data_IF_172748765296
#
_entry.id   IF_172748765296
#
_cell.length_a   1.000
_cell.length_b   1.000
_cell.length_c   1.000
_cell.angle_alpha   90.00
_cell.angle_beta   90.00
_cell.angle_gamma   90.00
#
_symmetry.space_group_name_H-M   'P 1'
#
loop_
_entity.id
_entity.type
_entity.pdbx_description
1 polymer ?
#
# COMPACT_ATOMS: atom_id res chain seq x y z
N UNK A 1 36.98 33.80 -23.92
CA UNK A 1 37.87 33.42 -25.05
C UNK A 1 37.85 34.32 -25.65
N UNK A 2 39.85 34.85 -26.34
CA UNK A 2 39.43 35.41 -27.15
C UNK A 2 39.54 35.91 -28.58
N UNK A 3 39.07 36.85 -29.37
CA UNK A 3 39.35 37.35 -30.88
C UNK A 3 38.30 38.12 -31.27
N UNK A 4 38.73 39.61 -31.19
CA UNK A 4 38.77 39.95 -32.48
C UNK A 4 38.31 39.83 -33.74
N UNK A 5 37.40 40.98 -34.38
CA UNK A 5 38.39 41.63 -35.85
C UNK A 5 36.70 42.69 -36.15
N UNK A 6 37.98 44.10 -36.18
CA UNK A 6 37.49 45.46 -36.79
C UNK A 6 37.53 45.05 -38.12
N UNK A 7 36.71 45.84 -39.21
CA UNK A 7 37.53 45.93 -40.05
C UNK A 7 36.55 47.06 -40.96
N UNK A 8 37.21 48.26 -41.20
CA UNK A 8 36.36 49.59 -41.76
C UNK A 8 36.79 49.14 -43.23
N UNK A 9 35.48 49.99 -43.95
CA UNK A 9 36.09 50.67 -45.23
C UNK A 9 35.50 51.97 -45.62
N UNK A 10 36.18 53.17 -45.86
CA UNK A 10 35.21 54.28 -46.90
C UNK A 10 36.16 54.03 -48.01
N UNK A 11 35.23 54.38 -48.79
CA UNK A 11 35.28 54.66 -50.43
C UNK A 11 34.97 56.26 -50.53
N UNK A 12 36.21 56.65 -50.93
CA UNK A 12 35.82 57.90 -51.37
C UNK A 12 35.67 57.84 -53.11
N UNK A 13 35.25 58.88 -53.48
CA UNK A 13 34.70 58.41 -55.17
C UNK A 13 35.49 60.30 -55.41
N UNK A 14 36.89 60.40 -56.17
CA UNK A 14 36.64 61.70 -56.84
C UNK A 14 36.51 61.74 -58.18
N UNK A 15 36.26 63.17 -58.63
CA UNK A 15 36.27 63.11 -60.11
C UNK A 15 36.74 64.08 -60.26
N UNK A 16 37.74 63.22 -61.55
CA UNK A 16 38.96 63.39 -62.48
C UNK A 16 38.58 64.15 -63.53
N UNK A 17 38.48 65.59 -64.38
CA UNK A 17 39.11 65.98 -65.59
C UNK A 17 38.73 65.17 -66.69
N UNK A 18 38.24 65.63 -67.94
CA UNK A 18 38.27 65.43 -69.37
C UNK A 18 38.95 66.62 -69.74
N UNK A 19 39.66 66.57 -70.56
CA UNK A 19 40.30 67.78 -71.03
C UNK A 19 40.09 68.36 -72.30
N UNK A 20 39.83 69.62 -72.44
CA UNK A 20 40.04 70.49 -73.90
C UNK A 20 40.84 69.99 -74.93
N UNK A 21 40.81 69.03 -76.01
CA UNK A 21 41.58 69.30 -77.14
C UNK A 21 40.70 70.07 -78.48
N UNK A 22 41.45 70.74 -79.29
CA UNK A 22 42.48 71.50 -79.67
C UNK A 22 42.27 72.10 -80.74
N UNK A 23 42.40 73.80 -81.49
CA UNK A 23 42.18 74.30 -82.18
C UNK A 23 42.61 74.27 -83.30
N UNK A 24 41.85 73.92 -84.33
CA UNK A 24 42.62 73.65 -85.66
C UNK A 24 42.30 75.14 -86.49
N UNK A 25 43.39 76.23 -86.35
CA UNK A 25 44.12 77.11 -87.40
C UNK A 25 44.62 76.30 -88.71
N UNK A 26 43.78 76.55 -89.66
CA UNK A 26 44.24 76.32 -90.93
C UNK A 26 44.24 77.48 -91.42
N UNK A 27 45.63 77.41 -92.36
CA UNK A 27 46.59 79.07 -92.61
C UNK A 27 45.89 79.19 -94.04
N UNK A 28 45.72 80.24 -94.23
CA UNK A 28 45.46 81.29 -95.17
C UNK A 28 46.98 81.38 -96.18
N UNK A 29 46.65 80.34 -97.43
CA UNK A 29 47.81 81.23 -98.63
C UNK A 29 47.99 82.83 -98.68
N UNK A 30 48.75 83.21 -98.29
CA UNK A 30 49.20 84.92 -99.09
C UNK A 30 50.14 84.56 -100.32
N UNK A 31 48.99 84.54 -101.15
CA UNK A 31 49.54 84.90 -102.36
C UNK A 31 49.55 87.22 -102.70
N UNK A 32 50.83 86.81 -102.73
CA UNK A 32 51.76 87.39 -103.51
C UNK A 32 50.95 89.09 -104.49
N UNK A 33 51.68 90.28 -103.53
CA UNK A 33 51.73 91.60 -104.15
C UNK A 33 52.02 91.84 -104.89
N UNK A 34 52.10 92.25 -106.16
CA UNK A 34 51.96 92.41 -107.73
C UNK A 34 52.12 93.54 -107.94
N UNK A 35 52.38 94.67 -108.08
CA UNK A 35 52.06 95.97 -107.95
C UNK A 35 51.64 96.46 -109.36
N UNK A 36 49.55 96.78 -109.23
CA UNK A 36 49.43 98.17 -110.17
C UNK A 36 48.44 98.32 -109.08
N UNK A 37 47.81 99.43 -108.51
CA UNK A 37 46.52 99.44 -108.18
C UNK A 37 45.79 99.90 -109.57
N UNK A 38 44.31 99.05 -109.64
CA UNK A 38 43.32 99.43 -110.56
C UNK A 38 42.66 98.30 -110.80
N UNK A 39 41.54 98.39 -109.74
CA UNK A 39 40.48 97.76 -110.09
C UNK A 39 40.16 96.14 -109.39
N UNK A 40 39.98 95.95 -108.06
CA UNK A 40 39.28 94.59 -107.51
C UNK A 40 38.47 94.50 -108.66
N UNK A 41 38.72 92.98 -109.33
CA UNK A 41 37.68 92.38 -110.39
C UNK A 41 36.40 92.47 -109.48
N UNK A 42 35.30 93.06 -109.90
CA UNK A 42 33.87 92.98 -109.30
C UNK A 42 33.19 91.54 -108.98
N UNK A 43 33.81 91.20 -109.82
CA UNK A 43 33.71 89.17 -109.60
C UNK A 43 34.12 88.94 -108.23
N UNK A 44 34.64 89.48 -107.67
CA UNK A 44 35.13 89.11 -106.27
C UNK A 44 34.42 89.22 -105.02
N UNK A 45 34.15 90.01 -105.28
CA UNK A 45 33.41 91.27 -104.74
C UNK A 45 31.87 90.53 -104.39
N UNK A 46 31.50 90.28 -105.66
CA UNK A 46 30.28 89.59 -106.19
C UNK A 46 29.95 88.00 -105.31
N UNK A 47 30.83 87.49 -105.21
CA UNK A 47 31.51 86.09 -104.94
C UNK A 47 31.14 85.78 -103.19
N UNK A 48 31.80 87.06 -102.88
CA UNK A 48 32.04 87.42 -100.54
C UNK A 48 30.47 87.60 -100.38
N UNK A 49 29.79 88.59 -101.39
CA UNK A 49 28.54 88.84 -100.94
C UNK A 49 27.39 87.93 -101.48
N UNK A 50 27.45 86.71 -102.24
CA UNK A 50 27.04 85.44 -102.43
C UNK A 50 27.16 84.60 -101.46
N UNK A 51 28.53 84.71 -101.04
CA UNK A 51 28.79 83.65 -99.79
C UNK A 51 28.37 84.01 -98.40
N UNK A 52 27.85 85.32 -98.03
CA UNK A 52 27.73 86.22 -97.14
C UNK A 52 26.07 85.80 -97.09
N UNK A 53 25.47 85.71 -98.35
CA UNK A 53 23.82 85.48 -98.46
C UNK A 53 23.90 84.12 -97.99
N UNK A 54 24.55 83.24 -98.23
CA UNK A 54 24.36 81.74 -98.15
C UNK A 54 24.94 81.42 -96.89
N UNK A 55 25.67 82.07 -96.16
CA UNK A 55 26.13 81.68 -94.51
C UNK A 55 24.87 82.32 -93.45
N UNK A 56 24.48 83.38 -93.75
CA UNK A 56 23.19 84.55 -93.66
C UNK A 56 21.76 83.08 -93.56
N UNK A 57 21.49 82.72 -95.16
CA UNK A 57 20.80 81.65 -95.32
C UNK A 57 20.87 80.35 -94.22
N UNK A 58 22.27 79.89 -94.26
CA UNK A 58 22.44 78.50 -93.56
C UNK A 58 22.22 78.99 -91.83
N UNK A 59 22.67 79.76 -91.65
CA UNK A 59 22.46 80.38 -89.89
C UNK A 59 20.60 80.48 -89.97
N UNK A 60 19.60 81.16 -90.60
CA UNK A 60 19.00 81.30 -90.69
C UNK A 60 18.00 79.67 -90.55
N UNK A 61 18.72 78.74 -91.10
CA UNK A 61 17.93 77.47 -91.44
C UNK A 61 18.04 76.88 -89.91
N UNK A 62 18.91 77.35 -89.23
CA UNK A 62 19.09 76.86 -88.09
C UNK A 62 18.27 77.48 -86.59
N UNK A 63 17.88 78.94 -87.12
CA UNK A 63 16.82 79.47 -86.29
C UNK A 63 17.72 80.38 -85.71
N UNK A 64 18.68 80.98 -86.05
CA UNK A 64 19.63 81.81 -85.21
C UNK A 64 19.64 83.37 -84.87
N UNK A 65 17.99 83.06 -85.99
CA UNK A 65 17.01 84.11 -85.91
C UNK A 65 16.79 84.76 -84.38
N UNK A 66 16.56 83.57 -83.75
CA UNK A 66 15.66 83.72 -82.51
C UNK A 66 16.22 83.01 -81.66
N UNK A 67 17.41 82.24 -81.38
CA UNK A 67 18.93 81.62 -80.46
C UNK A 67 20.14 82.63 -80.66
N UNK A 68 20.01 82.95 -81.46
CA UNK A 68 21.42 84.17 -81.65
C UNK A 68 21.20 85.69 -82.46
N UNK A 69 20.10 85.92 -82.00
CA UNK A 69 19.60 86.99 -82.66
C UNK A 69 20.38 88.24 -82.87
N UNK A 70 21.35 88.69 -82.03
CA UNK A 70 22.49 89.59 -82.15
C UNK A 70 23.58 89.29 -83.06
N UNK A 71 24.73 88.38 -83.02
CA UNK A 71 25.26 88.13 -84.37
C UNK A 71 24.56 87.66 -85.26
N UNK A 72 23.50 87.13 -85.69
CA UNK A 72 22.54 87.30 -87.11
C UNK A 72 21.96 88.72 -87.67
N UNK A 73 21.63 89.95 -86.52
CA UNK A 73 21.10 91.19 -86.48
C UNK A 73 22.86 91.62 -87.53
N UNK A 74 23.53 91.45 -86.84
CA UNK A 74 24.87 92.06 -87.14
C UNK A 74 25.49 91.48 -88.52
N UNK A 75 25.37 89.91 -89.01
CA UNK A 75 25.37 90.02 -90.19
C UNK A 75 24.81 90.62 -91.39
N UNK A 76 23.64 90.34 -90.96
CA UNK A 76 22.78 91.26 -91.91
C UNK A 76 23.16 92.70 -92.38
N UNK A 77 23.58 93.34 -91.21
CA UNK A 77 23.98 94.98 -91.29
C UNK A 77 25.14 95.13 -91.95
N UNK A 78 26.16 93.64 -91.96
CA UNK A 78 27.04 93.82 -92.56
C UNK A 78 27.15 93.58 -93.91
N UNK A 79 25.92 92.74 -94.44
CA UNK A 79 25.99 92.45 -95.47
C UNK A 79 25.13 93.63 -96.56
N UNK A 80 24.17 94.41 -95.70
CA UNK A 80 23.56 95.37 -96.00
C UNK A 80 24.50 96.23 -96.27
N UNK A 81 25.64 96.59 -95.65
CA UNK A 81 26.38 97.55 -95.59
C UNK A 81 27.60 97.17 -96.83
N UNK A 82 28.05 96.30 -96.93
CA UNK A 82 28.71 95.45 -98.25
C UNK A 82 28.38 95.73 -99.91
N UNK A 83 26.72 95.74 -99.60
CA UNK A 83 25.93 95.84 -101.05
C UNK A 83 26.38 97.58 -101.12
N UNK A 84 25.88 98.31 -100.39
CA UNK A 84 25.97 99.58 -100.48
C UNK A 84 27.33 99.72 -100.56
N UNK A 85 28.59 99.32 -99.89
CA UNK A 85 29.87 99.90 -100.35
C UNK A 85 30.10 99.32 -101.68
N UNK A 86 29.13 97.90 -102.20
CA UNK A 86 30.02 97.59 -103.51
C UNK A 86 29.02 98.71 -104.91
N UNK A 87 27.80 99.08 -104.53
CA UNK A 87 27.32 100.63 -105.17
C UNK A 87 27.41 101.65 -105.44
N UNK A 88 28.88 102.22 -104.18
CA UNK A 88 29.53 102.72 -103.85
C UNK A 88 30.51 102.79 -104.87
N UNK A 89 31.12 101.89 -105.65
CA UNK A 89 32.41 101.02 -105.82
C UNK A 89 33.51 101.44 -104.82
N UNK A 90 33.03 100.82 -103.68
CA UNK A 90 34.35 100.52 -102.70
C UNK A 90 34.77 99.26 -102.36
N UNK A 91 35.29 98.52 -103.30
CA UNK A 91 35.41 97.12 -103.32
C UNK A 91 36.09 96.96 -102.06
N UNK A 92 37.36 97.07 -101.54
CA UNK A 92 37.67 96.84 -100.32
C UNK A 92 36.93 96.84 -99.50
N UNK A 93 36.19 97.58 -98.60
CA UNK A 93 34.97 97.83 -97.86
C UNK A 93 33.83 96.57 -98.09
N UNK A 94 33.63 96.97 -99.40
CA UNK A 94 32.38 96.04 -99.60
C UNK A 94 33.04 94.35 -99.66
N UNK A 95 34.32 93.72 -99.58
CA UNK A 95 34.90 92.19 -99.45
C UNK A 95 35.04 92.47 -97.79
N UNK A 96 35.54 93.17 -97.13
CA UNK A 96 35.67 93.36 -96.03
C UNK A 96 34.45 93.46 -94.65
N UNK A 97 33.35 93.93 -95.31
CA UNK A 97 31.88 94.08 -94.72
C UNK A 97 31.59 92.68 -95.10
N UNK A 98 31.55 92.00 -96.03
CA UNK A 98 30.85 91.10 -96.53
C UNK A 98 31.87 89.71 -95.97
N UNK A 99 33.15 89.58 -96.00
CA UNK A 99 33.59 88.65 -94.72
C UNK A 99 33.30 88.46 -93.37
N UNK A 100 33.33 89.90 -92.84
CA UNK A 100 32.27 90.26 -91.60
C UNK A 100 31.13 89.61 -91.47
N UNK A 101 29.97 89.64 -92.10
CA UNK A 101 29.23 89.39 -92.28
C UNK A 101 29.42 87.91 -92.75
N UNK A 102 29.78 86.84 -93.54
CA UNK A 102 30.23 85.30 -93.00
C UNK A 102 30.75 84.72 -91.92
N UNK A 103 31.31 85.35 -91.59
CA UNK A 103 31.76 85.09 -89.48
C UNK A 103 31.00 85.51 -88.54
N UNK A 104 30.03 86.67 -88.94
CA UNK A 104 29.06 86.90 -87.92
C UNK A 104 28.11 85.70 -88.04
N UNK A 105 27.13 85.18 -89.61
CA UNK A 105 26.67 84.41 -89.96
C UNK A 105 27.10 82.89 -89.04
N UNK A 106 28.10 82.65 -89.64
CA UNK A 106 28.83 81.52 -89.06
C UNK A 106 28.74 81.47 -87.48
N UNK A 107 29.17 82.45 -86.78
CA UNK A 107 29.18 82.50 -85.96
C UNK A 107 27.50 82.17 -84.83
N UNK A 108 26.59 82.99 -85.67
CA UNK A 108 25.36 82.45 -85.49
C UNK A 108 24.64 81.42 -85.21
N UNK A 109 24.98 81.05 -86.49
CA UNK A 109 24.38 79.17 -86.80
C UNK A 109 25.53 78.27 -85.39
N UNK A 110 26.60 78.49 -85.36
CA UNK A 110 27.24 77.71 -84.06
C UNK A 110 26.66 77.95 -83.23
N UNK A 111 26.44 78.97 -82.51
CA UNK A 111 25.55 79.47 -81.18
C UNK A 111 24.00 78.52 -81.63
N UNK A 112 23.44 78.97 -82.14
CA UNK A 112 22.22 78.28 -82.59
C UNK A 112 21.98 77.14 -82.19
N UNK A 113 22.88 76.39 -83.12
CA UNK A 113 23.01 74.59 -83.12
C UNK A 113 23.66 74.14 -81.58
N UNK A 114 24.31 74.92 -80.91
CA UNK A 114 25.10 74.57 -79.68
C UNK A 114 23.84 75.10 -78.71
N UNK A 115 23.04 75.84 -78.76
CA UNK A 115 22.09 76.66 -77.69
C UNK A 115 20.77 75.04 -77.83
N UNK A 116 20.68 74.56 -79.32
CA UNK A 116 19.44 73.56 -79.49
C UNK A 116 19.91 72.43 -79.04
N UNK A 117 21.27 72.16 -79.41
CA UNK A 117 21.85 70.68 -78.71
C UNK A 117 21.78 70.63 -76.98
N UNK A 118 22.04 71.81 -76.24
CA UNK A 118 22.45 71.87 -75.36
C UNK A 118 20.89 72.11 -74.23
N UNK A 119 19.78 72.65 -75.50
CA UNK A 119 18.17 72.22 -74.64
C UNK A 119 17.62 70.92 -74.66
N UNK A 120 17.92 70.01 -75.75
CA UNK A 120 17.79 68.63 -75.75
C UNK A 120 19.02 68.11 -75.08
N UNK A 121 20.16 67.86 -74.86
CA UNK A 121 20.34 67.58 -73.77
C UNK A 121 19.88 67.71 -72.44
N UNK A 122 19.75 69.29 -71.71
CA UNK A 122 19.30 69.45 -70.69
C UNK A 122 17.83 68.65 -70.44
N UNK A 123 17.16 68.48 -71.80
CA UNK A 123 15.66 68.12 -71.28
C UNK A 123 15.25 66.37 -71.27
N UNK A 124 17.01 65.56 -71.96
CA UNK A 124 16.86 64.61 -71.87
C UNK A 124 17.40 64.35 -70.14
N UNK A 125 18.21 64.97 -69.65
CA UNK A 125 18.89 64.92 -68.36
C UNK A 125 17.61 65.12 -67.18
N UNK A 126 16.69 66.13 -67.80
CA UNK A 126 15.69 66.22 -66.86
C UNK A 126 14.63 65.32 -66.97
N UNK A 127 14.59 64.45 -68.05
CA UNK A 127 13.52 63.34 -67.92
C UNK A 127 14.18 61.84 -67.57
N UNK A 128 15.73 62.07 -67.38
CA UNK A 128 16.33 60.55 -67.01
C UNK A 128 16.34 61.00 -65.46
N UNK A 129 16.55 62.27 -64.65
CA UNK A 129 16.63 62.43 -63.11
C UNK A 129 15.46 62.16 -62.56
N UNK A 130 14.12 62.45 -63.32
CA UNK A 130 12.69 62.47 -63.09
C UNK A 130 12.55 60.84 -63.06
N UNK A 131 13.00 60.18 -63.88
CA UNK A 131 12.75 58.22 -64.11
C UNK A 131 13.76 57.98 -63.06
N UNK A 132 14.66 58.19 -62.88
CA UNK A 132 15.72 57.85 -61.40
C UNK A 132 15.10 57.93 -60.05
N UNK A 133 14.24 59.09 -59.79
CA UNK A 133 13.74 59.52 -58.55
C UNK A 133 12.82 58.47 -58.30
N UNK A 134 11.57 58.59 -59.38
CA UNK A 134 10.93 57.49 -59.36
C UNK A 134 11.36 55.82 -59.25
N UNK A 135 11.97 55.71 -59.94
CA UNK A 135 12.71 54.17 -59.19
C UNK A 135 13.09 54.23 -58.01
N UNK A 136 14.14 55.45 -57.62
CA UNK A 136 14.45 55.41 -56.03
C UNK A 136 13.27 55.27 -55.26
N UNK A 137 11.98 56.00 -55.56
CA UNK A 137 10.91 55.34 -54.62
C UNK A 137 10.49 54.30 -54.43
N UNK A 138 10.13 53.79 -55.80
CA UNK A 138 9.70 52.17 -56.11
C UNK A 138 10.65 51.05 -55.41
N UNK A 139 12.39 51.24 -54.96
CA UNK A 139 12.98 50.41 -54.43
C UNK A 139 13.34 50.83 -52.87
N UNK A 140 13.05 52.07 -52.54
CA UNK A 140 12.68 52.21 -51.04
C UNK A 140 11.54 51.61 -50.72
N UNK A 141 10.40 52.01 -51.80
CA UNK A 141 8.71 51.01 -50.87
C UNK A 141 8.97 49.43 -50.84
N UNK A 142 9.65 48.72 -51.94
CA UNK A 142 9.79 47.80 -51.61
C UNK A 142 10.91 46.97 -50.66
N UNK A 143 11.74 47.98 -50.81
CA UNK A 143 12.54 47.53 -49.23
C UNK A 143 11.49 47.80 -48.03
N UNK A 144 10.98 48.81 -47.73
CA UNK A 144 9.98 48.70 -46.43
C UNK A 144 9.00 47.63 -46.83
N UNK A 145 8.37 46.92 -47.82
CA UNK A 145 7.57 45.67 -47.84
C UNK A 145 8.30 44.86 -47.94
N UNK A 146 9.66 44.52 -48.14
CA UNK A 146 10.55 43.08 -48.05
C UNK A 146 11.02 43.43 -46.21
N UNK A 147 11.03 44.15 -45.75
CA UNK A 147 11.15 44.43 -44.25
C UNK A 147 10.38 43.75 -43.12
N UNK A 148 9.45 44.32 -43.93
CA UNK A 148 7.73 44.04 -43.06
C UNK A 148 7.30 42.49 -43.25
N UNK A 149 7.39 42.09 -44.17
CA UNK A 149 7.32 40.18 -44.74
C UNK A 149 8.65 39.59 -44.09
N UNK A 150 9.37 40.26 -43.93
CA UNK A 150 10.71 39.54 -42.53
C UNK A 150 10.54 39.51 -41.43
N UNK A 151 9.63 40.67 -41.01
CA UNK A 151 9.31 41.02 -39.82
C UNK A 151 8.35 39.74 -39.33
N UNK A 152 7.12 39.56 -40.42
CA UNK A 152 5.80 38.49 -40.00
C UNK A 152 6.23 37.19 -40.12
N UNK A 153 7.44 36.98 -41.47
CA UNK A 153 7.94 35.48 -41.41
C UNK A 153 8.81 35.20 -39.77
N UNK A 154 9.36 35.95 -39.38
CA UNK A 154 10.07 35.67 -37.74
C UNK A 154 8.88 35.31 -36.64
N UNK A 155 8.00 36.61 -36.59
CA UNK A 155 6.76 36.24 -35.92
C UNK A 155 6.02 34.77 -35.96
N UNK A 156 5.49 34.34 -37.18
CA UNK A 156 5.24 33.00 -37.61
C UNK A 156 5.97 31.98 -37.44
N UNK A 157 7.48 32.09 -37.48
CA UNK A 157 8.01 31.16 -37.76
C UNK A 157 8.40 31.39 -35.46
N UNK A 158 8.19 32.22 -34.85
CA UNK A 158 7.99 31.63 -33.21
C UNK A 158 6.94 31.18 -33.07
N UNK A 159 5.34 31.88 -33.62
CA UNK A 159 4.45 30.96 -33.04
C UNK A 159 4.71 29.55 -33.48
N UNK A 160 5.04 29.39 -34.75
CA UNK A 160 5.08 27.70 -35.15
C UNK A 160 6.15 27.07 -34.03
N UNK A 161 7.14 27.48 -33.59
CA UNK A 161 8.16 27.23 -32.17
C UNK A 161 7.13 26.66 -31.41
N UNK A 162 6.22 27.62 -30.51
CA UNK A 162 4.96 27.68 -29.78
C UNK A 162 4.29 26.57 -30.17
N UNK A 163 3.77 26.20 -30.82
CA UNK A 163 2.62 25.73 -31.40
C UNK A 163 3.42 23.90 -31.10
N UNK A 164 4.41 24.00 -32.00
CA UNK A 164 5.36 22.57 -31.41
C UNK A 164 5.43 22.34 -30.38
N UNK A 165 5.70 23.31 -29.46
CA UNK A 165 6.18 22.87 -27.81
C UNK A 165 4.88 22.24 -27.13
N UNK A 166 3.95 23.16 -27.64
CA UNK A 166 2.22 22.66 -27.16
C UNK A 166 1.55 21.56 -27.41
N UNK A 167 1.98 21.21 -28.63
CA UNK A 167 1.74 19.60 -29.15
C UNK A 167 2.65 18.58 -28.52
N UNK A 168 3.56 19.08 -28.22
CA UNK A 168 4.65 18.05 -27.56
C UNK A 168 3.87 17.70 -26.21
N UNK A 169 3.67 19.06 -25.28
CA UNK A 169 3.66 19.02 -24.35
C UNK A 169 1.95 18.20 -24.05
N UNK A 170 1.01 18.68 -24.62
CA UNK A 170 0.13 17.78 -25.07
C UNK A 170 -0.05 16.33 -25.50
N UNK A 171 0.80 15.70 -26.22
CA UNK A 171 1.17 13.95 -26.30
C UNK A 171 1.88 13.61 -25.06
N UNK A 172 2.68 14.16 -24.33
CA UNK A 172 2.95 14.06 -22.78
C UNK A 172 2.08 13.88 -22.16
N UNK A 173 0.77 15.05 -21.66
CA UNK A 173 0.40 14.88 -20.75
C UNK A 173 -0.78 13.60 -21.30
N UNK A 174 -1.48 13.28 -22.25
CA UNK A 174 -2.15 12.15 -22.98
C UNK A 174 -1.72 10.78 -22.75
N UNK A 175 -0.17 10.60 -22.78
CA UNK A 175 0.29 9.26 -22.51
C UNK A 175 0.24 9.20 -21.29
N UNK A 176 0.38 10.16 -20.07
CA UNK A 176 0.04 10.01 -18.46
C UNK A 176 -1.13 9.95 -18.21
N UNK A 177 -2.21 10.24 -18.84
CA UNK A 177 -3.27 10.16 -18.69
C UNK A 177 -3.49 8.69 -19.22
N UNK A 178 -3.15 8.26 -20.31
CA UNK A 178 -3.26 7.07 -20.15
C UNK A 178 -2.65 6.00 -19.65
N UNK A 179 -1.74 6.00 -19.06
CA UNK A 179 -1.01 5.25 -18.32
C UNK A 179 -1.87 5.43 -16.61
N UNK A 180 -2.46 6.34 -16.02
CA UNK A 180 -3.20 6.60 -15.40
C UNK A 180 -4.70 5.60 -15.28
N UNK A 181 -5.18 5.86 -16.75
CA UNK A 181 -6.71 5.15 -16.73
C UNK A 181 -6.04 3.71 -17.24
N UNK A 182 -4.77 3.14 -17.36
CA UNK A 182 -4.30 1.14 -17.11
C UNK A 182 -4.21 1.36 -16.21
N UNK A 183 -3.85 1.85 -15.26
CA UNK A 183 -3.74 1.64 -13.58
C UNK A 183 -5.19 1.39 -13.25
N UNK A 184 -5.71 2.36 -13.38
CA UNK A 184 -7.11 2.68 -12.75
C UNK A 184 -7.72 0.92 -13.09
N UNK A 185 -7.41 0.76 -14.47
CA UNK A 185 -8.47 -0.91 -15.66
C UNK A 185 -7.82 -1.73 -14.84
N UNK A 186 -6.03 -1.75 -13.84
CA UNK A 186 -5.82 -2.91 -13.18
C UNK A 186 -6.54 -2.71 -11.88
N UNK A 187 -6.78 -2.26 -10.82
CA UNK A 187 -7.42 -1.97 -9.80
C UNK A 187 -8.50 -2.18 -9.68
N UNK A 188 -9.78 -1.96 -11.07
CA UNK A 188 -10.86 -1.99 -10.77
C UNK A 188 -10.75 -3.99 -11.20
N UNK A 189 -9.76 -4.31 -11.89
CA UNK A 189 -9.46 -5.91 -12.00
C UNK A 189 -9.33 -6.92 -10.85
N UNK A 190 -8.62 -6.03 -10.06
CA UNK A 190 -8.41 -6.66 -9.07
C UNK A 190 -9.70 -6.46 -7.89
N UNK A 191 -10.05 -5.82 -8.10
CA UNK A 191 -11.29 -5.39 -7.06
C UNK A 191 -12.80 -6.50 -7.33
N UNK A 192 -12.95 -6.27 -9.49
CA UNK A 192 -13.67 -7.43 -9.35
C UNK A 192 -13.03 -8.85 -8.78
N UNK A 193 -12.23 -9.25 -9.28
CA UNK A 193 -11.59 -10.57 -8.60
C UNK A 193 -11.64 -11.10 -7.17
N UNK A 194 -11.60 -9.84 -5.89
CA UNK A 194 -11.61 -10.00 -4.73
C UNK A 194 -13.26 -9.71 -4.50
N UNK A 195 -14.06 -9.12 -5.20
CA UNK A 195 -15.70 -9.23 -5.25
C UNK A 195 -16.39 -10.80 -5.34
N UNK A 196 -15.34 -11.33 -6.28
CA UNK A 196 -15.97 -12.88 -6.76
C UNK A 196 -15.39 -13.68 -5.51
N UNK A 197 -14.27 -13.56 -5.35
CA UNK A 197 -13.46 -14.73 -3.62
C UNK A 197 -14.47 -14.20 -2.68
N UNK A 198 -15.20 -12.68 -2.16
CA UNK A 198 -16.28 -12.95 -1.17
C UNK A 198 -17.54 -13.42 -1.60
N UNK A 199 -17.82 -13.35 -2.70
CA UNK A 199 -18.95 -14.12 -2.74
C UNK A 199 -19.05 -15.50 -2.92
N UNK A 200 -18.00 -16.21 -3.15
CA UNK A 200 -17.63 -17.63 -3.06
C UNK A 200 -17.64 -18.06 -1.68
N UNK A 201 -16.87 -17.15 -1.05
CA UNK A 201 -16.80 -17.56 0.62
C UNK A 201 -17.55 -17.35 1.16
N UNK A 202 -18.87 -16.49 1.07
CA UNK A 202 -20.07 -16.12 1.39
C UNK A 202 -21.28 -17.42 0.79
N UNK A 203 -21.37 -17.63 -0.16
CA UNK A 203 -21.84 -19.26 -0.64
C UNK A 203 -21.44 -20.14 0.17
N UNK A 204 -20.05 -20.42 0.64
CA UNK A 204 -19.82 -21.85 1.26
C UNK A 204 -20.37 -21.54 2.65
N UNK A 205 -19.98 -21.04 3.52
CA UNK A 205 -20.33 -19.33 4.66
C UNK A 205 -22.26 -20.40 4.98
N UNK A 206 -23.09 -19.70 4.06
CA UNK A 206 -24.37 -20.23 3.76
C UNK A 206 -24.53 -21.65 3.80
N UNK A 207 -23.91 -22.65 2.93
CA UNK A 207 -24.15 -23.84 2.69
C UNK A 207 -23.76 -24.76 4.29
N UNK A 208 -22.41 -24.27 5.47
CA UNK A 208 -22.38 -24.29 6.45
C UNK A 208 -23.69 -24.31 7.37
N UNK A 209 -24.00 -23.15 7.29
CA UNK A 209 -25.12 -23.01 7.98
C UNK A 209 -26.52 -23.38 7.94
N UNK A 210 -26.85 -23.88 6.66
CA UNK A 210 -27.68 -25.21 6.06
C UNK A 210 -27.31 -26.52 6.94
N UNK A 211 -26.31 -26.54 6.80
CA UNK A 211 -25.36 -27.66 7.26
C UNK A 211 -25.64 -27.89 8.88
N UNK A 212 -25.39 -26.83 9.55
CA UNK A 212 -25.13 -26.60 11.42
C UNK A 212 -26.74 -27.03 11.38
N UNK A 213 -27.67 -26.04 10.86
CA UNK A 213 -29.51 -26.24 11.03
C UNK A 213 -30.02 -27.30 10.86
N UNK A 214 -29.19 -28.04 9.50
CA UNK A 214 -30.21 -29.83 9.56
C UNK A 214 -29.22 -30.19 11.14
N UNK A 215 -28.38 -30.64 11.29
CA UNK A 215 -27.50 -31.10 12.64
C UNK A 215 -28.29 -31.18 13.36
N UNK A 216 -28.49 -29.15 13.98
CA UNK A 216 -29.72 -29.05 14.98
C UNK A 216 -30.88 -29.62 15.11
N UNK A 217 -30.98 -29.68 13.80
CA UNK A 217 -32.56 -30.41 13.63
C UNK A 217 -32.22 -31.95 13.96
N UNK A 218 -31.79 -32.29 13.59
CA UNK A 218 -31.32 -33.93 14.38
C UNK A 218 -31.10 -34.59 16.08
N UNK A 219 -30.49 -33.11 16.03
CA UNK A 219 -29.85 -33.38 17.80
C UNK A 219 -31.56 -33.13 18.29
N UNK A 220 -32.03 -32.17 18.07
CA UNK A 220 -33.56 -31.51 18.72
C UNK A 220 -34.29 -33.27 18.66
N UNK A 221 -34.34 -33.74 17.25
CA UNK A 221 -34.75 -34.84 17.60
C UNK A 221 -34.42 -36.03 18.01
N UNK A 222 -33.33 -36.19 18.55
CA UNK A 222 -32.92 -37.28 19.47
C UNK A 222 -33.13 -36.98 20.86
N UNK A 223 -32.96 -35.80 21.33
CA UNK A 223 -33.36 -35.01 22.56
C UNK A 223 -34.66 -35.42 22.99
N UNK A 224 -35.71 -35.12 21.88
CA UNK A 224 -37.18 -35.56 22.41
C UNK A 224 -37.31 -36.66 22.24
N UNK A 225 -36.71 -38.17 21.16
CA UNK A 225 -37.02 -39.13 21.46
C UNK A 225 -36.23 -39.70 23.00
N UNK A 226 -35.10 -39.16 23.25
CA UNK A 226 -34.54 -39.38 25.01
C UNK A 226 -35.91 -39.09 25.95
N UNK A 227 -36.05 -37.43 25.77
CA UNK A 227 -37.31 -37.21 27.18
C UNK A 227 -38.34 -38.02 27.07
N UNK A 228 -39.11 -38.82 25.57
CA UNK A 228 -40.18 -39.82 25.94
C UNK A 228 -40.07 -40.78 25.94
N UNK A 229 -38.58 -41.33 26.12
CA UNK A 229 -38.12 -42.78 26.43
C UNK A 229 -38.11 -41.98 28.31
N UNK A 230 -37.58 -41.37 28.90
CA UNK A 230 -37.40 -41.21 30.14
C UNK A 230 -38.88 -40.99 30.79
N UNK A 231 -39.69 -40.23 30.40
CA UNK A 231 -40.80 -40.07 30.63
C UNK A 231 -41.44 -41.65 30.65
N UNK A 232 -41.10 -42.59 29.79
CA UNK A 232 -42.00 -43.68 29.88
C UNK A 232 -41.34 -44.54 30.76
N UNK A 233 -40.23 -44.72 30.97
CA UNK A 233 -39.56 -45.16 32.30
C UNK A 233 -40.10 -44.73 33.45
N UNK A 234 -40.57 -43.43 33.57
CA UNK A 234 -40.98 -42.49 34.77
C UNK A 234 -42.53 -43.17 34.72
N UNK A 235 -42.93 -43.87 33.82
CA UNK A 235 -44.26 -44.19 34.06
C UNK A 235 -43.90 -45.68 34.43
N UNK A 236 -43.51 -46.46 33.36
CA UNK A 236 -43.20 -47.53 34.39
C UNK A 236 -42.61 -47.87 35.63
N UNK A 237 -41.71 -47.21 36.15
CA UNK A 237 -41.77 -46.59 37.79
C UNK A 237 -42.83 -46.98 38.67
N UNK A 238 -43.92 -46.07 37.96
CA UNK A 238 -44.85 -45.40 39.16
C UNK A 238 -46.00 -46.59 38.64
N UNK A 239 -46.35 -47.63 37.45
CA UNK A 239 -47.46 -48.68 37.25
C UNK A 239 -46.41 -49.61 38.31
N UNK A 240 -45.26 -50.19 38.51
CA UNK A 240 -44.50 -51.15 39.09
C UNK A 240 -44.79 -50.74 40.99
N UNK A 241 -44.46 -49.35 40.95
CA UNK A 241 -44.65 -49.27 42.54
C UNK A 241 -46.31 -49.01 42.61
N UNK A 242 -47.31 -48.69 41.62
CA UNK A 242 -48.39 -49.09 42.33
C UNK A 242 -49.00 -50.23 42.27
N UNK A 243 -48.61 -51.48 41.44
CA UNK A 243 -48.65 -52.87 41.41
C UNK A 243 -47.91 -53.55 42.63
N UNK A 244 -46.76 -53.16 42.98
CA UNK A 244 -46.09 -53.42 44.52
C UNK A 244 -47.03 -53.08 45.70
N UNK A 245 -47.55 -51.49 45.84
CA UNK A 245 -48.78 -51.50 46.78
C UNK A 245 -49.94 -51.85 46.87
N UNK A 246 -50.53 -52.15 45.61
CA UNK A 246 -51.73 -52.85 45.72
C UNK A 246 -51.42 -54.58 46.07
N UNK A 247 -50.24 -54.77 45.42
CA UNK A 247 -49.68 -56.61 46.14
C UNK A 247 -49.49 -56.55 47.45
N UNK A 248 -49.07 -55.18 48.09
CA UNK A 248 -49.06 -54.95 49.41
C UNK A 248 -50.04 -54.89 50.16
N UNK A 249 -51.47 -54.58 49.60
CA UNK A 249 -52.71 -54.41 49.93
C UNK A 249 -53.01 -55.82 50.72
N UNK A 250 -52.96 -56.54 48.73
CA UNK A 250 -53.53 -57.89 48.92
C UNK A 250 -52.72 -58.53 50.41
N UNK A 251 -51.80 -58.48 50.05
CA UNK A 251 -50.91 -59.14 51.10
C UNK A 251 -51.46 -58.68 52.84
N UNK A 252 -51.73 -57.33 53.09
CA UNK A 252 -52.12 -57.47 54.31
C UNK A 252 -53.94 -58.18 54.16
N UNK A 253 -54.53 -57.64 53.41
CA UNK A 253 -55.75 -58.66 52.99
C UNK A 253 -56.40 -59.72 53.46
N UNK A 254 -55.14 -60.15 52.77
CA UNK A 254 -54.65 -61.94 52.95
C UNK A 254 -53.96 -62.21 54.09
N UNK A 255 -52.83 -61.37 54.80
CA UNK A 255 -52.32 -61.64 56.25
C UNK A 255 -53.45 -61.31 57.40
N UNK A 256 -54.52 -60.12 57.29
CA UNK A 256 -55.70 -60.27 57.72
C UNK A 256 -56.57 -61.51 57.82
N UNK A 257 -56.50 -62.18 56.67
CA UNK A 257 -57.62 -62.94 56.81
C UNK A 257 -56.93 -64.31 56.97
N UNK A 258 -55.51 -64.49 57.06
CA UNK A 258 -54.76 -65.51 57.83
C UNK A 258 -54.67 -65.42 59.32
N UNK A 259 -54.64 -63.89 59.38
CA UNK A 259 -54.93 -63.76 61.65
C UNK A 259 -55.94 -63.92 62.28
N UNK A 260 -57.48 -63.81 61.28
CA UNK A 260 -58.47 -64.32 61.97
C UNK A 260 -58.59 -65.78 61.23
N UNK A 261 -58.33 -66.47 60.65
CA UNK A 261 -58.11 -67.55 60.60
C UNK A 261 -57.33 -68.38 61.85
N UNK A 262 -56.05 -67.86 62.20
CA UNK A 262 -54.88 -67.86 62.85
C UNK A 262 -55.99 -67.98 64.59
N UNK A 263 -56.30 -66.37 64.89
CA UNK A 263 -57.15 -66.20 65.76
C UNK A 263 -58.07 -67.65 65.99
N UNK A 264 -59.21 -67.88 65.26
CA UNK A 264 -59.89 -69.47 65.33
C UNK A 264 -58.68 -70.00 65.63
N UNK A 265 -57.74 -71.03 65.12
CA UNK A 265 -57.26 -72.02 65.41
C UNK A 265 -56.07 -71.85 66.78
N UNK A 266 -55.84 -70.15 66.96
CA UNK A 266 -55.31 -70.51 68.01
C UNK A 266 -55.49 -70.01 70.06
N UNK A 267 -56.80 -70.94 70.19
CA UNK A 267 -57.74 -71.56 71.33
C UNK A 267 -56.41 -72.77 72.01
N UNK A 268 -55.67 -73.05 71.33
CA UNK A 268 -54.54 -73.89 71.76
C UNK A 268 -53.07 -74.12 71.47
N UNK A 269 -52.37 -73.40 72.49
CA UNK A 269 -50.70 -74.04 72.33
C UNK A 269 -49.68 -72.89 71.15
N UNK A 270 -49.58 -71.57 71.19
CA UNK A 270 -48.43 -71.01 70.46
C UNK A 270 -47.96 -69.98 71.43
N UNK A 271 -48.35 -69.45 72.85
CA UNK A 271 -47.87 -68.87 73.56
C UNK A 271 -46.04 -69.04 74.21
N UNK A 272 -46.21 -70.49 74.11
CA UNK A 272 -45.30 -70.88 74.99
C UNK A 272 -43.95 -70.90 73.96
N UNK A 273 -44.12 -71.21 72.52
CA UNK A 273 -42.99 -71.48 71.80
C UNK A 273 -42.48 -70.34 70.80
N UNK A 274 -43.46 -68.99 71.17
CA UNK A 274 -42.48 -67.65 70.69
C UNK A 274 -41.51 -67.21 71.35
N UNK A 275 -41.92 -67.46 72.85
CA UNK A 275 -40.78 -66.53 73.52
C UNK A 275 -39.74 -67.63 73.91
N UNK A 276 -39.80 -68.98 73.71
CA UNK A 276 -38.28 -69.88 73.73
C UNK A 276 -37.56 -69.00 71.85
N UNK A 277 -38.39 -69.23 70.82
CA UNK A 277 -37.58 -68.46 69.60
C UNK A 277 -36.74 -67.75 69.78
N UNK A 278 -37.29 -66.17 70.40
CA UNK A 278 -36.74 -65.00 70.58
C UNK A 278 -35.73 -65.13 71.52
N UNK A 279 -35.55 -65.90 72.61
CA UNK A 279 -34.46 -66.09 73.36
C UNK A 279 -33.28 -67.32 72.62
N UNK A 280 -34.08 -68.02 72.18
CA UNK A 280 -32.53 -68.82 70.95
C UNK A 280 -32.21 -67.74 70.03
N UNK A 281 -32.64 -67.31 68.93
CA UNK A 281 -32.27 -65.97 68.59
C UNK A 281 -31.22 -64.80 69.22
N UNK A 282 -31.56 -64.39 70.06
CA UNK A 282 -30.75 -64.03 71.24
C UNK A 282 -29.45 -64.65 71.47
N UNK A 283 -29.75 -66.09 71.83
CA UNK A 283 -28.25 -66.86 72.36
C UNK A 283 -27.64 -66.60 71.22
N UNK A 284 -27.86 -67.30 69.89
CA UNK A 284 -27.48 -67.66 68.76
C UNK A 284 -26.54 -65.77 68.19
N UNK A 285 -27.38 -65.35 68.40
CA UNK A 285 -26.68 -63.59 68.29
C UNK A 285 -25.61 -63.65 69.37
N UNK A 286 -25.44 -63.37 70.05
CA UNK A 286 -24.48 -63.57 71.62
C UNK A 286 -23.52 -64.51 70.99
N UNK A 287 -23.60 -65.76 70.49
CA UNK A 287 -22.85 -66.92 70.06
C UNK A 287 -22.09 -66.67 69.50
N UNK A 288 -22.60 -66.17 67.87
CA UNK A 288 -21.76 -65.62 67.24
C UNK A 288 -20.87 -64.77 67.34
N UNK A 289 -21.22 -63.52 68.13
CA UNK A 289 -20.51 -62.68 68.35
C UNK A 289 -19.31 -63.39 69.10
N UNK A 290 -19.65 -63.82 70.56
CA UNK A 290 -18.59 -65.36 71.45
C UNK A 290 -17.60 -65.81 70.53
N UNK A 291 -18.18 -66.18 69.35
CA UNK A 291 -16.92 -67.38 68.20
C UNK A 291 -16.43 -66.62 67.34
N UNK A 292 -16.77 -65.28 67.47
CA UNK A 292 -15.49 -64.06 66.58
C UNK A 292 -14.22 -63.91 67.66
N UNK A 293 -12.89 -64.31 67.24
CA UNK A 293 -12.26 -63.61 67.89
C UNK A 293 -12.44 -61.92 68.54
N UNK A 294 -12.01 -61.60 69.48
CA UNK A 294 -11.97 -60.07 69.80
C UNK A 294 -10.89 -59.85 68.55
N UNK A 295 -11.38 -58.14 67.77
CA UNK A 295 -10.58 -57.48 67.16
C UNK A 295 -9.90 -56.92 67.39
N UNK A 296 -9.92 -56.69 68.92
CA UNK A 296 -8.45 -55.74 69.26
C UNK A 296 -8.68 -56.55 70.42
N UNK A 297 -6.80 -56.70 70.81
CA UNK A 297 -6.05 -56.90 72.29
C UNK A 297 -6.56 -56.08 73.44
N UNK A 298 -7.43 -57.56 74.23
CA UNK A 298 -8.13 -56.72 75.52
C UNK A 298 -7.15 -55.52 76.25
N UNK A 299 -7.21 -54.42 76.13
CA UNK A 299 -7.20 -53.47 76.78
C UNK A 299 -6.94 -53.58 78.11
N UNK A 300 -6.10 -54.06 79.04
CA UNK A 300 -6.03 -53.65 80.54
C UNK A 300 -5.90 -52.43 81.55
N UNK A 301 -5.32 -51.34 80.67
CA UNK A 301 -4.82 -50.38 81.40
C UNK A 301 -3.97 -50.08 82.01
N UNK A 302 -3.00 -51.56 82.20
CA UNK A 302 -1.73 -51.39 82.76
C UNK A 302 -0.60 -50.63 82.06
N UNK A 303 0.39 -50.10 82.33
CA UNK A 303 1.75 -49.72 81.42
C UNK A 303 2.62 -50.46 81.87
N UNK A 304 3.77 -50.92 81.85
CA UNK A 304 5.13 -51.69 82.15
C UNK A 304 6.27 -50.52 81.38
N UNK A 305 6.22 -50.05 80.38
CA UNK A 305 6.97 -48.94 79.68
C UNK A 305 7.55 -47.93 81.03
N UNK A 306 8.84 -47.53 80.54
CA UNK A 306 9.21 -46.38 81.41
C UNK A 306 8.93 -45.18 80.71
N UNK A 307 8.91 -43.67 80.75
CA UNK A 307 8.76 -42.51 80.13
C UNK A 307 9.32 -42.21 79.07
N UNK A 308 10.95 -42.90 79.17
CA UNK A 308 12.18 -42.82 77.79
C UNK A 308 11.72 -43.64 77.39
N UNK A 309 11.30 -45.17 76.99
CA UNK A 309 10.83 -45.69 76.40
C UNK A 309 9.59 -45.56 75.85
N UNK A 310 8.31 -44.72 76.26
CA UNK A 310 6.95 -43.94 75.70
C UNK A 310 7.60 -43.30 74.52
N UNK A 311 8.69 -42.28 75.23
CA UNK A 311 9.20 -41.21 74.01
C UNK A 311 10.09 -41.85 72.64
N UNK A 312 10.41 -43.23 73.16
CA UNK A 312 11.17 -43.59 71.90
C UNK A 312 10.31 -44.45 71.06
N UNK A 313 9.63 -45.12 71.38
CA UNK A 313 8.16 -46.09 70.94
C UNK A 313 7.80 -44.27 69.97
N UNK A 314 6.75 -43.65 70.57
CA UNK A 314 6.27 -42.31 69.95
C UNK A 314 7.04 -41.99 68.72
N UNK A 315 8.27 -41.83 69.20
CA UNK A 315 9.57 -41.37 68.19
C UNK A 315 9.27 -42.18 66.94
N UNK A 316 9.62 -43.30 67.00
CA UNK A 316 9.25 -44.67 66.00
C UNK A 316 8.03 -45.02 65.41
N UNK A 317 6.83 -44.58 65.94
CA UNK A 317 5.79 -44.53 65.63
C UNK A 317 5.46 -43.18 64.11
N UNK A 318 6.34 -42.39 64.93
CA UNK A 318 6.30 -40.47 63.78
C UNK A 318 7.34 -41.20 62.88
N UNK A 319 8.25 -42.03 63.32
CA UNK A 319 8.90 -41.84 62.04
C UNK A 319 8.69 -43.33 60.75
N UNK A 320 7.60 -43.82 61.47
CA UNK A 320 7.24 -45.23 60.19
C UNK A 320 5.78 -44.17 59.51
N UNK A 321 4.82 -43.99 60.69
CA UNK A 321 4.24 -43.14 59.42
C UNK A 321 4.81 -41.82 58.73
N UNK A 322 5.75 -41.15 58.75
CA UNK A 322 6.26 -40.07 58.13
C UNK A 322 7.17 -40.92 56.71
N UNK A 323 7.58 -42.38 56.92
CA UNK A 323 8.04 -43.04 55.68
C UNK A 323 6.97 -43.22 54.69
N UNK A 324 5.06 -43.38 55.34
CA UNK A 324 4.44 -43.61 54.38
C UNK A 324 4.05 -42.48 53.84
N UNK A 325 3.84 -41.32 54.51
CA UNK A 325 3.85 -39.86 53.34
C UNK A 325 4.63 -39.26 52.80
N UNK A 326 6.11 -39.73 53.13
CA UNK A 326 7.02 -39.83 51.81
C UNK A 326 7.45 -40.66 50.97
N UNK A 327 6.36 -41.60 50.43
CA UNK A 327 5.95 -42.63 49.59
C UNK A 327 7.39 -43.84 49.64
N UNK A 328 8.31 -43.79 51.11
CA UNK A 328 8.76 -44.34 51.13
C UNK A 328 8.53 -45.99 51.92
N UNK A 329 8.15 -46.77 51.06
CA UNK A 329 7.36 -48.12 51.52
C UNK A 329 8.28 -49.12 52.32
N UNK A 330 9.64 -48.91 51.78
CA UNK A 330 10.96 -49.85 52.18
C UNK A 330 11.23 -49.54 53.33
N UNK A 331 11.09 -48.53 54.07
CA UNK A 331 11.22 -47.54 54.90
C UNK A 331 10.04 -47.30 56.11
N UNK A 332 8.74 -47.72 55.48
CA UNK A 332 7.61 -48.14 56.08
C UNK A 332 8.11 -49.58 57.06
N UNK A 333 8.16 -50.48 55.67
CA UNK A 333 7.89 -51.40 56.28
C UNK A 333 8.89 -52.43 56.93
N UNK A 334 9.96 -51.78 57.34
CA UNK A 334 11.06 -51.70 58.04
C UNK A 334 11.45 -52.38 59.23
N UNK A 335 9.43 -51.13 59.53
CA UNK A 335 9.12 -51.63 60.93
C UNK A 335 8.70 -52.56 61.50
N UNK A 336 7.89 -53.40 60.59
CA UNK A 336 7.43 -54.59 60.87
C UNK A 336 8.73 -55.67 61.56
N UNK A 337 7.77 -56.69 62.27
CA UNK A 337 8.16 -57.66 62.27
C UNK A 337 8.14 -58.79 61.38
N UNK A 338 9.38 -59.59 60.93
CA UNK A 338 9.12 -60.85 59.90
C UNK A 338 7.41 -61.81 60.47
N UNK A 339 7.16 -61.72 61.03
CA UNK A 339 6.12 -63.07 61.52
C UNK A 339 4.89 -62.23 62.00
N UNK A 340 4.47 -60.44 61.51
CA UNK A 340 3.47 -59.84 61.92
C UNK A 340 2.28 -60.36 61.58
N UNK A 341 0.77 -60.09 61.82
CA UNK A 341 -0.34 -60.54 61.69
C UNK A 341 -0.92 -59.50 61.84
N UNK A 342 -1.78 -58.91 60.68
CA UNK A 342 -2.36 -57.83 60.67
C UNK A 342 -3.90 -58.74 60.78
N UNK A 343 -4.90 -57.42 61.83
CA UNK A 343 -6.45 -58.06 61.26
C UNK A 343 -6.82 -56.71 60.44
N UNK A 344 -7.48 -57.36 59.15
CA UNK A 344 -8.35 -56.87 58.23
C UNK A 344 -9.73 -57.00 58.27
N UNK A 345 -10.70 -56.20 58.56
CA UNK A 345 -12.03 -55.83 58.70
C UNK A 345 -12.36 -55.16 57.25
N UNK A 346 -13.15 -54.91 56.53
CA UNK A 346 -13.58 -54.28 55.94
C UNK A 346 -15.47 -54.44 56.15
N UNK A 347 -15.86 -53.08 55.76
CA UNK A 347 -17.33 -52.80 56.47
C UNK A 347 -17.54 -52.18 54.68
N UNK A 348 -18.97 -52.96 53.94
CA UNK A 348 -19.71 -52.91 53.03
C UNK A 348 -21.09 -53.01 53.24
N UNK A 349 -21.97 -52.37 53.10
CA UNK A 349 -23.41 -52.63 53.15
C UNK A 349 -24.01 -53.56 53.88
N UNK A 350 -23.18 -52.71 55.30
CA UNK A 350 -23.77 -53.72 56.78
C UNK A 350 -23.00 -55.04 56.88
N UNK A 351 -22.57 -55.30 55.96
CA UNK A 351 -21.79 -56.69 56.14
C UNK A 351 -20.13 -56.64 56.44
N UNK A 352 -19.54 -57.29 57.45
CA UNK A 352 -18.54 -57.21 58.08
C UNK A 352 -17.64 -58.76 56.98
N UNK A 353 -16.14 -58.48 56.88
CA UNK A 353 -15.55 -59.22 56.29
C UNK A 353 -14.38 -58.96 56.77
N UNK A 354 -13.82 -60.37 57.27
CA UNK A 354 -12.58 -60.30 58.53
C UNK A 354 -11.62 -61.17 57.55
N UNK A 355 -10.10 -60.82 57.83
CA UNK A 355 -9.35 -61.42 57.28
C UNK A 355 -7.55 -61.04 57.77
N UNK A 356 -6.96 -62.48 57.82
CA UNK A 356 -5.55 -61.87 58.72
C UNK A 356 -4.85 -61.89 57.45
N UNK A 357 -3.87 -60.85 57.98
CA UNK A 357 -2.90 -60.44 56.83
C UNK A 357 -1.03 -60.95 57.31
N UNK A 358 -0.78 -61.99 56.36
CA UNK A 358 0.80 -62.11 57.08
C UNK A 358 1.39 -60.87 56.49
N UNK A 359 2.90 -60.79 56.55
CA UNK A 359 3.96 -59.66 55.88
C UNK A 359 3.73 -59.31 54.06
N UNK A 360 3.45 -60.80 53.81
CA UNK A 360 3.86 -60.29 52.45
C UNK A 360 2.58 -59.62 51.87
N UNK A 361 0.98 -59.93 52.46
CA UNK A 361 -0.56 -59.81 52.22
C UNK A 361 -0.67 -58.31 52.77
N UNK A 362 0.47 -58.12 53.72
CA UNK A 362 0.35 -56.59 54.33
C UNK A 362 0.94 -55.55 53.04
N UNK A 363 2.00 -56.10 53.29
CA UNK A 363 2.69 -55.30 51.88
C UNK A 363 2.09 -55.19 50.51
N UNK A 364 1.61 -56.31 49.73
CA UNK A 364 0.66 -56.19 48.85
C UNK A 364 -0.56 -55.65 48.90
N UNK A 365 -1.49 -55.34 50.24
CA UNK A 365 -2.79 -54.37 50.32
C UNK A 365 -2.00 -52.99 50.55
N UNK A 366 -0.83 -52.59 51.69
CA UNK A 366 0.02 -51.35 52.09
C UNK A 366 -0.16 -51.04 50.24
N UNK A 367 0.96 -51.71 49.06
CA UNK A 367 0.79 -51.40 47.82
C UNK A 367 -0.58 -50.63 47.25
N UNK A 368 -1.72 -51.60 47.30
CA UNK A 368 -2.44 -51.28 46.81
C UNK A 368 -3.53 -50.31 47.51
N UNK A 369 -3.27 -49.94 48.47
CA UNK A 369 -4.05 -48.57 49.68
C UNK A 369 -2.97 -47.52 48.87
N UNK A 370 -1.83 -47.35 48.40
CA UNK A 370 -0.65 -46.53 48.30
C UNK A 370 -1.20 -45.85 46.76
N UNK A 371 -1.83 -46.70 45.86
CA UNK A 371 -2.24 -46.20 44.78
C UNK A 371 -3.31 -44.87 44.69
N UNK A 372 -3.94 -44.59 45.94
CA UNK A 372 -5.05 -43.81 46.19
C UNK A 372 -4.14 -42.52 47.12
N UNK A 373 -4.47 -41.19 46.85
CA UNK A 373 -4.23 -40.47 47.81
C UNK A 373 -5.47 -40.71 49.06
N UNK A 374 -4.48 -41.00 49.99
CA UNK A 374 -5.26 -40.98 51.61
C UNK A 374 -4.92 -39.51 52.27
N UNK A 375 -6.04 -39.07 52.86
CA UNK A 375 -5.77 -38.30 54.13
C UNK A 375 -5.68 -38.12 55.32
N UNK A 376 -4.52 -37.80 55.77
CA UNK A 376 -4.93 -37.87 57.65
C UNK A 376 -6.08 -36.82 58.18
N UNK A 377 -7.05 -37.78 58.49
CA UNK A 377 -8.30 -37.02 59.66
C UNK A 377 -7.84 -37.26 60.64
N UNK A 378 -6.95 -37.67 61.78
CA UNK A 378 -6.85 -38.31 62.71
C UNK A 378 -5.89 -38.87 63.26
N UNK A 379 -4.70 -38.51 64.29
CA UNK A 379 -3.66 -39.43 64.91
C UNK A 379 -3.40 -39.32 66.34
N UNK A 380 -3.97 -40.39 67.10
CA UNK A 380 -3.58 -40.48 68.35
C UNK A 380 -2.60 -41.68 68.91
N UNK A 381 -2.05 -41.53 69.87
CA UNK A 381 -0.68 -42.43 70.55
C UNK A 381 -1.33 -42.82 72.16
N UNK A 382 -1.90 -43.94 72.18
CA UNK A 382 -1.71 -44.75 73.87
C UNK A 382 -0.88 -45.46 73.86
N UNK A 383 -1.01 -45.67 74.85
CA UNK A 383 0.32 -46.97 75.73
C UNK A 383 -0.23 -48.48 76.67
N UNK A 384 0.10 -49.45 75.95
CA UNK A 384 -0.74 -50.59 76.60
C UNK A 384 0.26 -51.51 76.72
N UNK A 385 0.63 -52.07 78.38
CA UNK A 385 1.23 -53.09 78.75
C UNK A 385 2.82 -52.23 78.06
N UNK A 386 3.59 -53.30 77.20
CA UNK A 386 5.18 -52.84 76.70
C UNK A 386 4.73 -52.28 74.87
N UNK A 387 3.41 -52.24 74.88
CA UNK A 387 3.26 -51.57 73.45
C UNK A 387 2.94 -50.09 73.50
N UNK A 388 4.27 -49.23 72.39
CA UNK A 388 2.86 -47.61 72.01
C UNK A 388 2.42 -48.02 71.33
N UNK A 389 1.07 -48.06 71.50
CA UNK A 389 -0.20 -48.10 70.02
C UNK A 389 -0.57 -47.02 69.13
N UNK A 390 -0.38 -46.68 67.77
CA UNK A 390 -0.58 -45.87 66.90
C UNK A 390 -2.12 -46.14 66.55
N UNK A 391 -3.11 -45.17 66.67
CA UNK A 391 -4.35 -45.32 66.07
C UNK A 391 -4.43 -44.03 65.18
N UNK A 392 -4.70 -44.17 63.49
CA UNK A 392 -4.68 -43.42 62.49
C UNK A 392 -6.04 -43.76 61.86
N UNK A 393 -7.01 -42.25 61.67
CA UNK A 393 -7.79 -42.55 60.60
C UNK A 393 -7.54 -41.78 59.33
N UNK A 394 -7.40 -42.45 58.75
CA UNK A 394 -7.30 -41.87 56.96
C UNK A 394 -8.66 -42.02 56.14
N UNK A 395 -8.84 -40.56 55.86
CA UNK A 395 -10.07 -40.68 54.93
C UNK A 395 -9.77 -40.21 53.27
N UNK A 396 -10.00 -41.06 52.08
CA UNK A 396 -10.59 -40.49 50.81
C UNK A 396 -11.76 -40.44 50.30
N UNK A 397 -12.25 -39.35 49.19
CA UNK A 397 -13.52 -38.97 48.58
C UNK A 397 -13.48 -40.97 47.79
N UNK A 398 -14.67 -41.33 47.99
CA UNK A 398 -14.98 -42.18 47.17
C UNK A 398 -16.42 -42.45 46.26
N UNK A 399 -16.86 -40.77 46.34
CA UNK A 399 -17.90 -40.86 45.38
C UNK A 399 -18.09 -39.24 46.03
N UNK A 400 -17.97 -38.10 44.84
CA UNK A 400 -18.13 -37.11 44.86
C UNK A 400 -20.15 -36.66 45.70
N UNK A 401 -20.38 -35.43 46.27
CA UNK A 401 -22.23 -35.11 46.22
C UNK A 401 -22.31 -34.51 44.76
N UNK A 402 -23.54 -35.51 44.08
CA UNK A 402 -23.52 -35.46 42.50
C UNK A 402 -24.75 -33.68 42.61
N UNK A 403 -25.19 -33.19 43.89
CA UNK A 403 -25.78 -31.87 44.37
C UNK A 403 -25.37 -31.92 45.27
N UNK A 404 -25.85 -30.19 45.61
CA UNK A 404 -26.36 -29.65 47.29
C UNK A 404 -27.02 -30.67 47.92
N UNK A 405 -28.25 -31.48 47.79
CA UNK A 405 -28.35 -32.24 48.80
C UNK A 405 -27.61 -33.35 48.82
N UNK A 406 -27.26 -33.85 48.14
CA UNK A 406 -26.32 -35.54 48.26
C UNK A 406 -25.24 -35.16 49.55
N UNK A 407 -24.92 -36.26 49.89
CA UNK A 407 -23.99 -36.40 50.98
C UNK A 407 -22.64 -37.44 50.05
N UNK A 408 -21.65 -36.57 50.34
CA UNK A 408 -20.18 -36.54 49.82
C UNK A 408 -19.85 -38.38 50.41
N UNK A 409 -19.43 -39.55 50.06
CA UNK A 409 -19.47 -40.41 50.49
C UNK A 409 -17.69 -40.90 50.19
N UNK A 410 -17.41 -41.59 51.49
CA UNK A 410 -15.98 -41.77 51.97
C UNK A 410 -15.55 -42.93 51.52
N UNK A 411 -14.45 -43.11 51.94
CA UNK A 411 -13.64 -44.89 52.46
C UNK A 411 -12.86 -44.24 53.47
N UNK A 412 -13.29 -44.78 54.41
CA UNK A 412 -12.26 -44.53 56.17
C UNK A 412 -11.58 -45.59 56.32
N UNK A 413 -10.15 -45.58 56.78
CA UNK A 413 -9.35 -46.57 57.33
C UNK A 413 -8.76 -45.99 58.35
N UNK A 414 -9.40 -47.27 59.58
CA UNK A 414 -8.52 -46.99 60.81
C UNK A 414 -7.58 -47.35 60.88
N UNK A 415 -6.10 -47.41 61.48
CA UNK A 415 -5.26 -48.25 61.31
C UNK A 415 -5.11 -48.59 63.30
N UNK A 416 -4.72 -49.43 63.67
CA UNK A 416 -4.22 -49.36 64.87
C UNK A 416 -2.93 -50.13 65.15
N UNK A 417 -1.78 -49.76 65.11
CA UNK A 417 -1.05 -50.29 65.48
C UNK A 417 -0.12 -50.15 66.71
N UNK A 418 0.44 -51.30 66.84
CA UNK A 418 1.12 -51.58 68.18
C UNK A 418 2.71 -52.11 68.30
N UNK A 419 3.63 -51.23 68.63
CA UNK A 419 4.79 -51.52 68.49
C UNK A 419 5.20 -51.58 69.90
N UNK A 420 6.41 -52.58 69.67
CA UNK A 420 7.06 -52.97 71.32
C UNK A 420 8.41 -53.08 70.77
N UNK A 421 9.34 -52.78 71.64
CA UNK A 421 10.84 -52.65 71.78
C UNK A 421 11.57 -54.04 71.68
N UNK A 422 12.32 -54.31 70.17
CA UNK A 422 12.97 -55.47 70.51
C UNK A 422 14.27 -54.76 70.54
N UNK A 423 15.24 -55.62 71.04
CA UNK A 423 16.43 -55.06 71.46
C UNK A 423 16.39 -53.63 71.36
N UNK A 424 17.46 -52.93 70.15
CA UNK A 424 17.48 -51.39 70.30
C UNK A 424 16.36 -50.72 69.72
N UNK A 425 15.37 -51.66 68.82
CA UNK A 425 14.51 -51.10 67.67
C UNK A 425 13.26 -51.36 67.99
N UNK A 426 12.14 -50.08 67.75
CA UNK A 426 10.98 -50.42 67.49
C UNK A 426 10.43 -50.71 66.93
N UNK A 427 9.22 -52.31 66.56
CA UNK A 427 9.03 -52.81 65.59
C UNK A 427 7.44 -52.93 66.10
N UNK A 428 6.87 -53.40 64.58
CA UNK A 428 5.19 -53.47 64.98
C UNK A 428 5.23 -54.96 64.96
N UNK A 429 4.14 -55.27 65.89
CA UNK A 429 4.46 -56.62 65.95
C UNK A 429 2.41 -57.47 65.75
N UNK A 430 1.91 -56.19 65.73
CA UNK A 430 0.48 -56.35 65.56
C UNK A 430 -0.36 -55.09 64.85
N UNK A 431 -1.13 -55.28 63.98
CA UNK A 431 -2.05 -53.64 63.54
C UNK A 431 -3.40 -54.15 63.30
N UNK A 432 -4.18 -53.50 63.52
CA UNK A 432 -5.35 -53.89 62.96
C UNK A 432 -6.31 -52.77 62.19
N UNK A 433 -6.38 -52.95 61.17
CA UNK A 433 -7.51 -52.21 60.20
C UNK A 433 -9.17 -52.17 59.66
N UNK A 434 -9.68 -51.40 60.01
CA UNK A 434 -11.27 -50.89 59.82
C UNK A 434 -11.26 -50.29 58.75
N UNK A 435 -11.91 -50.63 57.42
CA UNK A 435 -12.18 -49.98 56.76
C UNK A 435 -13.40 -49.84 56.28
N UNK A 436 -14.03 -48.60 56.32
CA UNK A 436 -15.58 -48.43 55.67
C UNK A 436 -15.30 -48.07 54.34
N UNK A 437 -15.83 -48.79 53.65
CA UNK A 437 -16.48 -48.10 51.96
C UNK A 437 -17.80 -47.79 51.99
N UNK A 438 -17.72 -46.07 51.09
CA UNK A 438 -18.86 -45.82 50.89
C UNK A 438 -19.66 -45.52 52.03
N UNK A 439 -19.45 -44.70 52.83
CA UNK A 439 -19.75 -44.37 54.26
C UNK A 439 -19.59 -42.61 53.90
N UNK A 440 -20.87 -41.79 54.62
CA UNK A 440 -20.49 -40.47 54.65
C UNK A 440 -19.41 -39.78 55.28
N UNK A 441 -19.09 -38.78 55.56
CA UNK A 441 -17.92 -38.25 56.37
C UNK A 441 -18.65 -37.72 57.95
N UNK A 442 -18.08 -38.46 58.60
CA UNK A 442 -18.84 -38.52 60.52
C UNK A 442 -17.66 -38.13 60.98
#
# INVERSE_FOLDING_TARGET
MKRFIALSQKSNVTPGEILFIGMLLVSFGLVGCGGKLGRIETSAVDTAIADAEAAIAAAAAVDATTLASDLFETAETNLASAKTALTEKKGNDALRLAYQAIADATLAQTNSMNITKNSELNASILQKTAEAESLRETVNSKKEKLAGLQSEMRDIQSEQKQLKQTVRDLQEENRELGDTRAAYGEQVAQLSHTLEEIRGRAGRAETEIRNYGREVAELRRKLEVADRRVKEEGYQKRAVIAEIDSLRRQLREQAQIYTEKLAEANQQNAGAKHAEYLKQKAQEARAYVASQPPLHPVKTGRISLSAEQIAAGKMALGNWERAWYANNLNGHLAHYEPNIIADKVVIRESKEHRSKLDLQQLEADLHQMRTHAWNKAKADAEVEGESVIGIHRLTRLATPAADENATALYNIWIREVWMHQVGNDWRIHHEIWQIYENVPNF
#
